data_IF_292006619478
#
_entry.id   IF_292006619478
#
_cell.length_a   1.000
_cell.length_b   1.000
_cell.length_c   1.000
_cell.angle_alpha   90.00
_cell.angle_beta   90.00
_cell.angle_gamma   90.00
#
_symmetry.space_group_name_H-M   'P 1'
#
loop_
_entity.id
_entity.type
_entity.pdbx_description
1 polymer ?
#
# COMPACT_ATOMS: atom_id res chain seq x y z
N UNK A 1 25.59 0.52 -3.99
CA UNK A 1 24.56 1.60 -3.30
C UNK A 1 23.45 1.40 -4.39
N UNK A 2 22.29 0.92 -3.75
CA UNK A 2 20.99 0.91 -4.65
C UNK A 2 20.50 2.06 -4.77
N UNK A 3 20.24 2.46 -6.39
CA UNK A 3 19.90 3.58 -6.86
C UNK A 3 18.49 3.87 -6.66
N UNK A 4 18.39 5.13 -7.41
CA UNK A 4 16.88 5.41 -6.90
C UNK A 4 15.53 4.51 -7.09
N UNK A 5 14.52 3.75 -6.72
CA UNK A 5 13.46 2.93 -7.80
C UNK A 5 12.84 3.23 -8.02
N UNK A 6 13.35 3.84 -9.48
CA UNK A 6 11.88 4.03 -10.25
C UNK A 6 11.45 3.53 -10.96
N UNK A 7 11.07 2.05 -10.66
CA UNK A 7 10.19 1.11 -11.37
C UNK A 7 8.84 1.10 -10.47
N UNK A 8 9.31 1.56 -9.07
CA UNK A 8 8.02 1.65 -8.00
C UNK A 8 7.26 2.66 -8.26
N UNK A 9 7.93 4.11 -8.44
CA UNK A 9 7.26 4.76 -8.10
C UNK A 9 6.66 5.21 -9.34
N UNK A 10 7.27 4.84 -10.64
CA UNK A 10 6.35 5.04 -11.85
C UNK A 10 5.12 4.04 -12.00
N UNK A 11 5.26 3.09 -11.56
CA UNK A 11 4.09 1.85 -11.52
C UNK A 11 3.38 2.61 -10.33
N UNK A 12 3.77 3.22 -9.08
CA UNK A 12 2.58 3.78 -8.11
C UNK A 12 1.97 5.26 -8.70
N UNK A 13 2.72 5.95 -9.15
CA UNK A 13 2.38 7.06 -10.16
C UNK A 13 0.97 7.38 -11.07
N UNK A 14 1.63 6.47 -12.37
CA UNK A 14 1.02 6.24 -13.46
C UNK A 14 -0.08 4.80 -13.53
N UNK A 15 0.69 3.92 -12.59
CA UNK A 15 -0.30 3.11 -13.05
C UNK A 15 -1.78 3.29 -11.63
N UNK A 16 -0.93 3.12 -10.20
CA UNK A 16 -1.84 2.99 -9.02
C UNK A 16 -3.22 4.30 -9.06
N UNK A 17 -2.35 6.05 -8.72
CA UNK A 17 -2.92 6.64 -8.56
C UNK A 17 -3.24 7.16 -9.99
N UNK A 18 -2.96 6.76 -11.29
CA UNK A 18 -3.11 7.02 -12.48
C UNK A 18 -3.33 8.63 -13.15
N UNK A 19 -1.67 9.27 -12.46
CA UNK A 19 -1.69 10.33 -13.19
C UNK A 19 -1.41 10.71 -14.87
N UNK A 20 -1.49 11.60 -15.38
CA UNK A 20 -1.11 11.65 -16.36
C UNK A 20 -0.16 11.76 -16.57
N UNK A 21 1.10 11.76 -17.30
CA UNK A 21 2.31 11.38 -17.14
C UNK A 21 2.95 13.10 -17.14
N UNK A 22 2.58 13.96 -17.56
CA UNK A 22 3.13 15.54 -17.14
C UNK A 22 3.02 15.48 -15.92
N UNK A 23 1.42 15.19 -14.93
CA UNK A 23 1.45 15.68 -13.55
C UNK A 23 2.27 15.30 -12.91
N UNK A 24 2.96 13.34 -13.18
CA UNK A 24 3.84 12.72 -12.49
C UNK A 24 5.34 13.18 -12.67
N UNK A 25 5.49 13.69 -13.85
CA UNK A 25 6.64 14.72 -14.10
C UNK A 25 7.03 16.01 -13.29
N UNK A 26 5.83 16.50 -13.03
CA UNK A 26 5.88 18.02 -12.56
C UNK A 26 6.05 17.46 -10.72
N UNK A 27 5.61 16.29 -10.44
CA UNK A 27 5.35 16.15 -8.70
C UNK A 27 6.80 16.41 -8.18
N UNK A 28 6.55 16.62 -6.94
CA UNK A 28 7.88 16.51 -6.58
C UNK A 28 7.92 15.24 -5.55
N UNK A 29 9.28 14.53 -5.21
CA UNK A 29 9.34 13.31 -4.22
C UNK A 29 8.59 13.96 -3.15
N UNK A 30 8.47 14.80 -2.35
CA UNK A 30 7.68 14.82 -1.34
C UNK A 30 6.00 14.64 -1.48
N UNK A 31 5.64 15.16 -2.42
CA UNK A 31 4.06 14.75 -3.36
C UNK A 31 3.86 13.46 -3.31
N UNK A 32 4.83 12.96 -3.91
CA UNK A 32 4.81 11.31 -4.16
C UNK A 32 4.44 10.85 -2.95
N UNK A 33 5.67 11.09 -2.03
CA UNK A 33 5.62 10.15 -0.46
C UNK A 33 4.00 10.76 0.06
N UNK A 34 3.61 11.97 0.14
CA UNK A 34 2.45 12.24 0.60
C UNK A 34 0.97 11.75 -0.34
N UNK A 35 1.31 11.55 -1.30
CA UNK A 35 0.38 10.78 -2.06
C UNK A 35 0.15 9.16 -1.95
N UNK A 36 1.68 8.31 -1.51
CA UNK A 36 1.37 7.10 -1.06
C UNK A 36 0.66 7.22 0.40
N UNK A 37 1.11 8.31 1.08
CA UNK A 37 1.03 7.69 2.49
C UNK A 37 -0.81 8.29 2.49
N UNK A 38 -1.44 8.69 1.74
CA UNK A 38 -3.02 9.07 1.29
C UNK A 38 -3.55 8.11 1.20
N UNK A 39 -2.81 6.97 0.69
CA UNK A 39 -3.19 5.93 0.11
C UNK A 39 -3.30 4.48 0.89
N UNK A 40 -1.94 4.48 1.60
CA UNK A 40 -1.75 3.30 2.16
C UNK A 40 -2.20 3.96 3.87
N UNK A 41 -2.58 4.90 3.93
CA UNK A 41 -2.79 5.42 5.44
C UNK A 41 -1.64 5.91 6.51
N UNK A 42 -1.73 6.85 7.12
CA UNK A 42 -0.55 7.37 8.04
C UNK A 42 -0.54 5.96 9.25
N UNK A 43 0.51 5.38 9.15
CA UNK A 43 0.84 4.15 9.80
C UNK A 43 0.79 3.19 9.02
N UNK A 44 1.21 2.49 8.28
CA UNK A 44 1.61 1.04 7.98
C UNK A 44 0.44 0.36 9.18
N UNK A 45 -0.66 -0.17 8.88
CA UNK A 45 -1.06 -1.02 9.72
C UNK A 45 -0.33 -2.18 10.00
N UNK A 46 0.15 -2.58 11.06
CA UNK A 46 1.23 -3.27 11.16
C UNK A 46 0.82 -4.79 10.82
N UNK A 47 1.67 -5.69 9.87
CA UNK A 47 0.64 -6.57 9.67
C UNK A 47 0.24 -7.78 10.52
N UNK A 48 -1.72 -8.04 10.43
CA UNK A 48 -2.03 -8.64 11.56
C UNK A 48 -0.84 -9.43 12.11
N UNK A 49 -0.69 -9.44 13.58
CA UNK A 49 -0.45 -10.48 14.33
C UNK A 49 -0.62 -11.97 14.38
N UNK A 50 0.20 -12.99 14.60
CA UNK A 50 -0.10 -14.18 14.54
C UNK A 50 -1.39 -14.13 15.72
N UNK A 51 -1.37 -13.82 16.97
CA UNK A 51 -2.60 -13.89 18.02
C UNK A 51 -3.64 -13.43 17.23
N UNK A 52 -3.61 -12.55 16.66
CA UNK A 52 -4.53 -11.66 16.18
C UNK A 52 -5.23 -12.57 15.04
N UNK A 53 -4.66 -13.01 14.32
CA UNK A 53 -5.01 -14.45 13.21
C UNK A 53 -6.21 -14.92 14.12
N UNK A 54 -4.80 -15.84 14.65
CA UNK A 54 -6.11 -17.26 15.68
C UNK A 54 -6.95 -16.93 16.42
N UNK A 55 -6.94 -15.59 16.94
CA UNK A 55 -8.29 -15.24 17.51
C UNK A 55 -9.57 -15.28 16.70
N UNK A 56 -8.82 -14.46 15.31
CA UNK A 56 -10.08 -14.33 14.49
C UNK A 56 -10.99 -15.81 14.01
N UNK A 57 -9.69 -16.60 13.92
CA UNK A 57 -9.95 -18.45 13.26
C UNK A 57 -10.69 -19.14 14.62
N UNK A 58 -10.47 -18.74 15.76
CA UNK A 58 -11.06 -19.14 16.89
C UNK A 58 -12.72 -18.66 17.34
N UNK A 59 -13.09 -17.39 16.70
CA UNK A 59 -14.33 -16.79 16.67
C UNK A 59 -14.95 -17.07 15.52
N UNK A 60 -14.63 -17.42 14.29
CA UNK A 60 -15.10 -17.39 12.77
C UNK A 60 -14.48 -18.94 12.63
N UNK A 61 -14.71 -20.19 13.22
CA UNK A 61 -15.16 -21.15 13.23
C UNK A 61 -15.49 -21.76 11.58
N UNK A 62 -14.68 -22.45 10.22
CA UNK A 62 -14.89 -22.84 9.36
C UNK A 62 -16.09 -23.95 9.60
N UNK A 63 -17.40 -23.63 9.58
CA UNK A 63 -17.98 -25.05 9.75
C UNK A 63 -18.87 -25.45 8.73
N UNK A 64 -18.74 -26.82 8.30
CA UNK A 64 -19.57 -27.29 7.14
C UNK A 64 -20.81 -26.69 7.05
N UNK A 65 -20.83 -25.96 6.12
CA UNK A 65 -22.44 -25.44 5.88
C UNK A 65 -22.98 -26.49 5.05
N UNK A 66 -23.11 -27.82 5.41
CA UNK A 66 -24.68 -28.61 4.61
C UNK A 66 -25.31 -29.06 6.14
#
# INVERSE_FOLDING_TARGET
MSGFPWADVMGFGLGTLRLAPQAFWAMTPREIAAAHEGLAGRGRAAPLGRDAFDALMARHPDGEGR
#
